data_IF_867822375514
#
_entry.id   IF_867822375514
#
_cell.length_a   1.000
_cell.length_b   1.000
_cell.length_c   1.000
_cell.angle_alpha   90.00
_cell.angle_beta   90.00
_cell.angle_gamma   90.00
#
_symmetry.space_group_name_H-M   'P 1'
#
loop_
_entity.id
_entity.type
_entity.pdbx_description
1 polymer ?
#
# COMPACT_ATOMS: atom_id res chain seq x y z
N UNK A 1 -10.22 11.20 6.37
CA UNK A 1 -9.23 10.54 5.41
C UNK A 1 -8.00 11.13 5.30
N UNK A 2 -7.16 10.59 6.59
CA UNK A 2 -5.62 11.16 5.75
C UNK A 2 -5.11 11.09 4.69
N UNK A 3 -4.85 11.94 3.97
CA UNK A 3 -4.12 11.52 2.79
C UNK A 3 -2.46 11.45 3.10
N UNK A 4 -2.28 10.36 2.44
CA UNK A 4 -0.71 9.90 2.90
C UNK A 4 0.07 9.57 0.82
N UNK A 5 1.20 9.23 1.04
CA UNK A 5 1.70 9.47 -0.48
C UNK A 5 1.81 7.77 -0.31
N UNK A 6 2.44 7.13 -1.31
CA UNK A 6 2.51 5.60 -1.92
C UNK A 6 3.81 4.93 -0.60
N UNK A 7 4.61 6.01 -0.75
CA UNK A 7 5.71 5.64 0.42
C UNK A 7 5.30 5.33 1.47
N UNK A 8 4.28 6.38 2.06
CA UNK A 8 3.91 5.89 3.54
C UNK A 8 2.80 4.77 3.72
N UNK A 9 2.75 4.45 3.03
CA UNK A 9 1.22 3.06 2.57
C UNK A 9 2.28 2.35 2.46
N UNK A 10 3.27 2.14 1.90
CA UNK A 10 4.07 0.76 1.34
C UNK A 10 4.44 0.56 3.25
N UNK A 11 5.19 1.60 4.16
CA UNK A 11 5.76 1.39 5.20
C UNK A 11 4.69 0.83 6.19
N UNK A 12 3.04 1.10 6.19
CA UNK A 12 2.35 0.36 6.73
C UNK A 12 2.02 -1.17 6.57
N UNK A 13 2.12 -1.51 5.05
CA UNK A 13 2.37 -2.39 4.69
C UNK A 13 3.83 -3.58 5.07
N UNK A 14 4.32 -3.23 5.36
CA UNK A 14 5.48 -3.78 5.31
C UNK A 14 5.51 -4.33 7.17
N UNK A 15 5.04 -3.12 7.80
CA UNK A 15 4.97 -3.30 9.79
C UNK A 15 3.29 -4.19 9.62
N UNK A 16 2.75 -4.53 8.48
CA UNK A 16 1.40 -5.34 8.46
C UNK A 16 1.93 -6.61 8.05
N UNK A 17 3.53 -6.50 7.83
CA UNK A 17 3.98 -7.82 7.81
C UNK A 17 4.08 -8.49 5.66
N UNK A 18 3.41 -7.28 4.64
CA UNK A 18 3.92 -7.44 3.71
C UNK A 18 5.19 -7.36 3.51
N UNK A 19 5.38 -8.23 2.39
CA UNK A 19 6.51 -8.23 1.77
C UNK A 19 7.00 -7.72 0.11
N UNK A 20 7.60 -6.47 -0.26
CA UNK A 20 8.28 -5.96 -1.41
C UNK A 20 8.50 -7.47 -2.17
N UNK A 21 7.46 -8.02 -3.54
CA UNK A 21 8.45 -9.26 -4.36
C UNK A 21 8.66 -8.13 -5.53
N UNK A 22 8.46 -7.12 -5.89
CA UNK A 22 8.39 -6.87 -7.32
C UNK A 22 8.64 -5.02 -7.51
N UNK A 23 9.41 -4.61 -8.68
CA UNK A 23 8.83 -2.88 -8.42
C UNK A 23 8.97 -3.13 -9.73
N UNK A 24 7.84 -2.35 -10.70
CA UNK A 24 7.75 -2.26 -12.31
C UNK A 24 7.47 -0.91 -12.24
N UNK A 25 8.20 0.41 -12.97
CA UNK A 25 8.23 1.43 -12.98
C UNK A 25 7.28 2.14 -11.38
N UNK A 26 6.47 2.81 -11.26
CA UNK A 26 6.34 3.28 -10.09
C UNK A 26 5.29 2.47 -9.28
N UNK A 27 4.92 1.10 -9.59
CA UNK A 27 4.09 0.45 -8.87
C UNK A 27 5.51 -0.51 -8.18
N UNK A 28 5.09 -0.53 -7.22
CA UNK A 28 5.59 -1.64 -5.58
C UNK A 28 4.70 -2.66 -5.53
N UNK A 29 4.62 -4.23 -5.82
CA UNK A 29 4.11 -5.33 -5.68
C UNK A 29 4.82 -5.93 -4.34
N UNK A 30 3.57 -5.97 -3.57
CA UNK A 30 3.56 -7.14 -2.46
C UNK A 30 2.84 -7.78 -2.39
N UNK A 31 3.50 -8.94 -1.41
CA UNK A 31 2.30 -10.40 -1.17
C UNK A 31 2.91 -10.09 0.55
N UNK A 32 1.85 -11.05 0.94
CA UNK A 32 1.85 -11.81 2.26
C UNK A 32 1.54 -13.13 2.60
N UNK A 33 2.07 -14.01 3.19
CA UNK A 33 1.87 -15.22 3.11
C UNK A 33 0.24 -15.99 3.62
N UNK A 34 -0.32 -15.19 4.09
CA UNK A 34 -1.66 -15.42 4.91
C UNK A 34 -2.35 -15.09 3.96
N UNK A 35 -2.09 -14.08 2.10
CA UNK A 35 -3.15 -13.49 1.25
C UNK A 35 -2.63 -14.04 0.06
N UNK A 36 -3.57 -14.67 -0.55
CA UNK A 36 -3.56 -15.02 -1.73
C UNK A 36 -2.96 -14.09 -3.04
N UNK A 37 -3.49 -12.90 -2.76
CA UNK A 37 -3.46 -12.01 -3.75
C UNK A 37 -2.18 -10.91 -3.73
N UNK A 38 -1.79 -10.61 -4.30
CA UNK A 38 -0.63 -9.46 -4.35
C UNK A 38 -1.54 -8.07 -4.61
N UNK A 39 -0.92 -7.24 -4.01
CA UNK A 39 -1.37 -5.66 -3.61
C UNK A 39 -0.32 -4.86 -4.28
N UNK A 40 -0.49 -4.04 -5.21
CA UNK A 40 0.20 -3.33 -6.00
C UNK A 40 -0.38 -1.38 -5.99
N UNK A 41 0.83 -0.91 -5.57
CA UNK A 41 0.80 0.37 -4.90
C UNK A 41 1.49 1.33 -5.60
N UNK A 42 1.18 2.28 -6.58
CA UNK A 42 1.76 3.47 -7.08
C UNK A 42 2.58 4.17 -6.25
N UNK A 43 3.48 4.55 -6.46
CA UNK A 43 4.53 5.14 -5.74
C UNK A 43 5.23 6.52 -6.02
N UNK A 44 4.59 7.49 -6.57
CA UNK A 44 4.96 8.42 -7.53
C UNK A 44 5.80 10.20 -6.58
N UNK A 45 6.68 9.81 -5.75
CA UNK A 45 7.38 10.51 -5.09
C UNK A 45 6.64 10.62 -3.64
N UNK A 46 6.65 12.02 -3.80
CA UNK A 46 5.86 12.62 -2.57
C UNK A 46 4.42 12.79 -2.69
N UNK A 47 4.04 12.33 -3.86
CA UNK A 47 2.48 12.81 -4.61
C UNK A 47 1.42 11.81 -3.93
N UNK A 48 0.54 12.41 -2.80
CA UNK A 48 -0.47 11.65 -2.46
C UNK A 48 -1.22 10.74 -2.89
N UNK A 49 -1.53 9.44 -2.83
CA UNK A 49 -2.81 8.75 -3.02
C UNK A 49 -3.92 9.60 -3.19
N UNK A 50 -5.17 9.38 -4.11
CA UNK A 50 -6.17 9.60 -4.57
C UNK A 50 -7.07 9.39 -3.14
N UNK A 51 -7.79 10.02 -2.64
CA UNK A 51 -8.59 8.96 -1.60
C UNK A 51 -9.11 8.03 -1.59
N UNK A 52 -9.60 7.46 -2.58
CA UNK A 52 -10.90 6.70 -3.30
C UNK A 52 -9.72 5.07 -3.36
N UNK A 53 -8.47 5.34 -4.00
CA UNK A 53 -7.19 4.38 -4.24
C UNK A 53 -6.91 4.41 -2.91
N UNK A 54 -6.70 5.42 -1.80
CA UNK A 54 -6.58 5.04 -0.29
C UNK A 54 -7.27 3.78 0.16
N UNK A 55 -8.08 4.14 0.21
CA UNK A 55 -9.45 3.52 0.68
C UNK A 55 -9.77 1.87 0.02
N UNK A 56 -9.32 2.07 -0.88
CA UNK A 56 -9.37 0.78 -1.92
C UNK A 56 -8.04 0.30 -1.28
N UNK A 57 -6.96 0.44 -1.57
CA UNK A 57 -5.72 -0.37 -0.84
C UNK A 57 -5.95 -0.27 0.88
N UNK A 58 -6.50 0.27 1.46
CA UNK A 58 -6.70 -0.29 2.96
C UNK A 58 -7.13 -1.11 3.17
N UNK A 59 -8.68 -1.04 2.43
CA UNK A 59 -9.59 -2.29 2.29
C UNK A 59 -9.11 -3.68 1.40
N UNK A 60 -8.24 -3.68 1.08
CA UNK A 60 -7.72 -4.70 0.00
C UNK A 60 -6.54 -5.56 1.01
N UNK A 61 -5.80 -4.40 2.01
CA UNK A 61 -5.10 -4.28 3.09
C UNK A 61 -5.31 -5.03 4.14
N UNK A 62 -6.59 -4.91 4.25
CA UNK A 62 -7.23 -5.25 5.67
C UNK A 62 -6.61 -4.10 6.62
N UNK A 63 -6.40 -2.90 6.50
CA UNK A 63 -5.72 -2.32 7.26
C UNK A 63 -7.24 -1.08 7.54
N UNK A 64 -6.72 0.01 8.37
CA UNK A 64 -7.21 1.11 8.93
C UNK A 64 -6.53 2.32 8.73
N UNK A 65 -7.21 3.32 8.57
CA UNK A 65 -6.42 4.71 9.22
C UNK A 65 -5.31 4.71 10.40
N UNK A 66 -5.73 3.95 11.28
CA UNK A 66 -4.78 4.19 12.60
C UNK A 66 -3.40 2.99 11.96
N UNK A 67 -3.64 2.37 10.91
CA UNK A 67 -2.34 2.11 10.80
C UNK A 67 -1.46 2.45 9.77
N UNK A 68 -1.68 3.53 9.41
CA UNK A 68 -0.89 4.60 8.27
C UNK A 68 0.10 5.94 9.16
#
# INVERSE_FOLDING_TARGET
>A
MKSVSGRVFCRALERAGWTIVRVSGSHHIYEQASRPRHLSVPVHGNKDLAPGLLRRLLKDAELSEGDL
#
